data_IF_331211324766
#
_entry.id   IF_331211324766
#
_cell.length_a   1.000
_cell.length_b   1.000
_cell.length_c   1.000
_cell.angle_alpha   90.00
_cell.angle_beta   90.00
_cell.angle_gamma   90.00
#
_symmetry.space_group_name_H-M   'P 1'
#
loop_
_entity.id
_entity.type
_entity.pdbx_description
1 polymer ?
#
# COMPACT_ATOMS: atom_id res chain seq x y z
N UNK A 1 18.21 -14.75 2.67
CA UNK A 1 17.98 -14.21 3.79
C UNK A 1 19.01 -13.13 4.22
N UNK A 2 18.00 -11.97 4.71
CA UNK A 2 18.53 -10.70 5.24
C UNK A 2 20.32 -10.76 5.98
N UNK A 3 20.74 -10.41 5.61
CA UNK A 3 22.51 -10.62 6.52
C UNK A 3 22.16 -9.58 7.87
N UNK A 4 22.69 -9.35 9.12
CA UNK A 4 22.22 -8.72 10.24
C UNK A 4 22.61 -7.40 10.00
N UNK A 5 23.89 -7.56 9.18
CA UNK A 5 24.26 -6.22 9.16
C UNK A 5 23.75 -4.89 8.34
N UNK A 6 23.13 -5.51 7.04
CA UNK A 6 22.18 -4.64 6.34
C UNK A 6 20.98 -5.15 6.87
N UNK A 7 20.65 -5.63 7.78
CA UNK A 7 18.88 -5.26 8.27
C UNK A 7 19.44 -4.05 9.42
N UNK A 8 20.28 -3.94 10.02
CA UNK A 8 20.65 -3.01 10.92
C UNK A 8 20.41 -1.10 10.38
N UNK A 9 21.48 -1.49 9.48
CA UNK A 9 21.38 -0.01 8.10
C UNK A 9 20.06 0.24 8.10
N UNK A 10 19.71 -0.48 7.75
CA UNK A 10 18.07 -0.31 6.90
C UNK A 10 17.11 -0.03 8.13
N UNK A 11 16.99 -0.73 9.17
CA UNK A 11 16.65 -0.12 10.19
C UNK A 11 16.39 0.72 10.86
N UNK A 12 17.76 1.20 10.79
CA UNK A 12 18.35 2.85 11.32
C UNK A 12 17.94 3.61 10.49
N UNK A 13 17.83 3.76 8.77
CA UNK A 13 17.24 4.29 8.11
C UNK A 13 16.12 4.29 8.14
N UNK A 14 14.89 3.17 7.89
CA UNK A 14 13.50 3.66 8.51
C UNK A 14 13.20 4.09 9.59
N UNK A 15 13.92 3.63 11.03
CA UNK A 15 13.82 4.69 12.07
C UNK A 15 13.80 6.28 12.11
N UNK A 16 14.79 6.72 11.13
CA UNK A 16 15.29 8.01 11.28
C UNK A 16 13.67 8.51 10.48
N UNK A 17 13.00 7.74 9.12
CA UNK A 17 12.40 8.20 8.62
C UNK A 17 10.90 8.35 9.21
N UNK A 18 10.52 7.16 9.92
CA UNK A 18 9.49 7.07 10.86
C UNK A 18 9.23 7.79 11.88
N UNK A 19 10.46 8.30 12.42
CA UNK A 19 10.51 9.69 13.87
C UNK A 19 9.93 10.70 13.04
N UNK A 20 10.81 11.24 11.90
CA UNK A 20 10.12 12.53 11.32
C UNK A 20 8.91 12.41 10.64
N UNK A 21 8.28 11.35 10.17
CA UNK A 21 6.73 11.01 9.90
C UNK A 21 6.03 10.92 10.95
N UNK A 22 6.24 10.72 12.48
CA UNK A 22 5.12 11.01 13.52
C UNK A 22 5.40 12.30 13.63
N UNK A 23 6.74 12.81 13.91
CA UNK A 23 6.84 14.44 14.58
C UNK A 23 5.58 15.42 13.72
N UNK A 24 6.25 15.30 11.95
CA UNK A 24 5.33 16.01 11.11
C UNK A 24 3.38 15.74 11.35
N UNK A 25 3.48 14.42 10.86
CA UNK A 25 1.83 14.27 11.26
C UNK A 25 1.08 14.02 12.86
N UNK A 26 2.38 14.66 13.54
CA UNK A 26 1.53 14.95 15.16
C UNK A 26 0.96 13.62 15.88
N UNK A 27 1.56 12.51 15.12
CA UNK A 27 1.12 11.19 15.59
C UNK A 27 1.67 10.81 17.22
N UNK A 28 0.78 10.16 18.15
CA UNK A 28 1.49 9.55 19.15
C UNK A 28 2.27 8.57 19.10
N UNK A 29 2.15 7.83 17.90
CA UNK A 29 3.36 6.66 17.95
C UNK A 29 4.41 6.55 16.44
N UNK A 30 5.37 6.04 16.64
CA UNK A 30 5.76 5.35 15.09
C UNK A 30 6.08 4.01 15.24
N UNK A 31 5.90 3.37 14.01
CA UNK A 31 6.67 1.66 14.01
C UNK A 31 7.84 2.20 13.40
N UNK A 32 9.16 2.13 14.14
CA UNK A 32 10.18 1.89 14.10
C UNK A 32 11.00 0.92 14.10
N UNK A 33 10.64 -0.20 14.45
CA UNK A 33 11.34 -1.52 14.27
C UNK A 33 10.60 -2.63 13.66
N UNK A 34 10.58 -2.85 12.78
CA UNK A 34 10.06 -4.36 12.21
C UNK A 34 11.03 -5.58 12.40
N UNK A 35 10.64 -6.71 12.78
CA UNK A 35 11.40 -8.17 12.88
C UNK A 35 11.96 -8.48 12.08
N UNK A 36 13.27 -8.80 12.03
CA UNK A 36 13.90 -9.20 10.88
C UNK A 36 13.13 -10.43 9.60
N UNK A 37 12.64 -11.16 10.32
CA UNK A 37 11.88 -12.18 9.31
C UNK A 37 10.45 -12.23 8.79
N UNK A 38 10.10 -10.65 9.39
CA UNK A 38 8.78 -10.05 8.16
C UNK A 38 9.82 -9.25 6.72
N UNK A 39 11.10 -9.14 6.94
CA UNK A 39 11.70 -8.25 6.07
C UNK A 39 11.43 -9.44 4.41
N UNK A 40 10.90 -8.74 3.85
CA UNK A 40 10.66 -9.53 2.33
C UNK A 40 11.52 -9.22 0.95
N UNK A 41 12.65 -9.93 0.36
CA UNK A 41 13.46 -9.75 -0.27
C UNK A 41 12.55 -10.13 -1.80
N UNK A 42 12.66 -9.11 -2.79
CA UNK A 42 12.16 -9.16 -4.23
C UNK A 42 13.34 -8.42 -5.05
N UNK A 43 13.80 -9.45 -5.92
CA UNK A 43 14.35 -9.00 -7.26
C UNK A 43 13.67 -8.31 -8.73
N UNK A 44 13.98 -7.12 -8.77
CA UNK A 44 13.29 -6.71 -10.12
C UNK A 44 14.94 -6.33 -10.90
N UNK A 45 14.82 -7.07 -12.29
CA UNK A 45 15.18 -6.22 -12.92
C UNK A 45 16.98 -6.46 -12.49
N UNK A 46 17.53 -7.45 -11.91
CA UNK A 46 18.91 -7.09 -11.35
C UNK A 46 19.55 -6.46 -9.98
N UNK A 47 17.93 -5.74 -9.46
CA UNK A 47 17.72 -4.67 -8.19
C UNK A 47 16.93 -5.48 -7.21
N UNK A 48 17.89 -5.34 -6.09
CA UNK A 48 17.08 -5.61 -4.69
C UNK A 48 16.46 -4.68 -3.99
N UNK A 49 14.97 -5.39 -3.59
CA UNK A 49 14.03 -4.14 -2.74
C UNK A 49 14.05 -5.29 -1.60
N UNK A 50 13.69 -4.27 -0.17
CA UNK A 50 13.40 -4.94 0.98
C UNK A 50 11.75 -4.10 1.19
N UNK A 51 11.08 -5.71 1.04
CA UNK A 51 9.51 -5.18 1.72
C UNK A 51 9.55 -5.10 3.35
N UNK A 52 8.69 -3.89 3.83
CA UNK A 52 9.54 -4.24 5.46
C UNK A 52 7.73 -4.02 5.65
N UNK A 53 7.00 -5.08 5.88
CA UNK A 53 5.34 -5.01 6.46
C UNK A 53 5.10 -4.94 7.77
N UNK A 54 4.28 -4.35 7.94
CA UNK A 54 3.63 -4.39 9.11
C UNK A 54 2.45 -6.06 9.12
N UNK A 55 2.54 -6.65 10.45
CA UNK A 55 1.75 -7.98 10.44
C UNK A 55 0.16 -7.70 9.89
N UNK A 56 -0.55 -7.11 10.49
CA UNK A 56 -1.52 -6.85 9.84
C UNK A 56 -1.85 -6.34 8.14
N UNK A 57 -0.67 -5.58 7.71
CA UNK A 57 -0.70 -4.91 6.44
C UNK A 57 -0.70 -6.54 5.62
N UNK A 58 -0.02 -7.30 6.28
CA UNK A 58 0.93 -8.49 5.23
C UNK A 58 -0.77 -9.65 5.08
N UNK A 59 -1.54 -9.81 6.45
CA UNK A 59 -2.56 -10.41 6.89
C UNK A 59 -3.75 -9.96 5.78
N UNK A 60 -4.07 -9.02 5.98
CA UNK A 60 -4.81 -7.76 4.98
C UNK A 60 -4.53 -8.32 3.37
N UNK A 61 -3.72 -7.93 3.03
CA UNK A 61 -3.04 -8.26 1.64
C UNK A 61 -3.16 -9.09 1.43
N UNK A 62 -2.65 -9.72 1.67
CA UNK A 62 -1.92 -11.55 1.34
C UNK A 62 -3.12 -12.37 1.33
N UNK A 63 -3.89 -12.00 2.44
CA UNK A 63 -5.43 -13.33 2.70
C UNK A 63 -6.58 -12.79 2.87
N UNK A 64 -6.91 -11.92 3.75
CA UNK A 64 -7.96 -11.75 4.06
C UNK A 64 -8.98 -10.62 3.24
N UNK A 65 -7.97 -10.01 2.26
CA UNK A 65 -8.62 -9.40 0.97
C UNK A 65 -9.36 -10.23 0.11
N UNK A 66 -8.46 -11.34 -0.33
CA UNK A 66 -9.24 -11.87 -1.49
C UNK A 66 -10.50 -12.62 -0.71
N UNK A 67 -10.22 -13.27 0.50
CA UNK A 67 -11.23 -13.95 1.34
C UNK A 67 -12.48 -12.99 1.94
N UNK A 68 -12.49 -11.88 2.17
CA UNK A 68 -13.45 -11.23 2.19
C UNK A 68 -14.43 -10.50 1.23
N UNK A 69 -13.87 -10.73 -0.39
CA UNK A 69 -14.58 -10.51 -1.33
C UNK A 69 -15.14 -11.76 -2.30
N UNK A 70 -14.24 -12.66 -1.41
CA UNK A 70 -15.12 -14.11 -1.78
C UNK A 70 -16.33 -14.12 -0.88
N UNK A 71 -16.03 -14.05 0.21
CA UNK A 71 -17.44 -14.21 1.36
C UNK A 71 -18.70 -13.23 1.41
N UNK A 72 -18.06 -12.69 1.17
CA UNK A 72 -19.02 -11.51 1.12
C UNK A 72 -19.21 -10.26 -0.16
N UNK A 73 -19.87 -10.64 -1.16
CA UNK A 73 -19.03 -10.21 -2.28
C UNK A 73 -19.70 -8.79 -3.01
N UNK A 74 -21.44 -9.06 -2.08
CA UNK A 74 -22.20 -7.86 -1.94
C UNK A 74 -21.50 -6.58 -1.13
N UNK A 75 -20.21 -7.05 -0.43
CA UNK A 75 -19.94 -5.64 0.28
C UNK A 75 -18.61 -5.06 -0.86
N UNK A 76 -18.30 -6.01 -2.07
CA UNK A 76 -17.37 -4.94 -2.86
C UNK A 76 -18.35 -4.44 -4.09
N UNK A 77 -17.29 -3.24 -4.81
CA UNK A 77 -17.84 -2.73 -5.69
C UNK A 77 -19.26 -1.58 -5.90
N UNK A 78 -19.74 -1.39 -4.46
CA UNK A 78 -20.78 -1.31 -4.09
C UNK A 78 -20.72 0.44 -4.04
N UNK A 79 -19.75 1.12 -4.16
CA UNK A 79 -19.15 2.46 -3.94
C UNK A 79 -19.19 3.04 -2.95
N UNK A 80 -18.83 2.25 -2.28
CA UNK A 80 -18.64 2.47 -0.33
C UNK A 80 -17.47 1.96 0.17
N UNK A 81 -16.65 2.61 0.67
CA UNK A 81 -15.46 2.21 1.15
C UNK A 81 -15.33 0.91 2.51
N UNK A 82 -16.49 1.81 3.43
CA UNK A 82 -17.16 1.35 5.03
C UNK A 82 -17.71 -0.16 4.49
N UNK A 83 -18.12 -0.04 3.56
CA UNK A 83 -18.69 -1.80 3.37
C UNK A 83 -17.16 -3.01 2.94
N UNK A 84 -16.59 -2.65 2.15
CA UNK A 84 -14.92 -3.40 2.25
C UNK A 84 -14.33 -3.64 3.70
N UNK A 85 -14.50 -2.20 4.54
CA UNK A 85 -13.91 -2.60 5.81
C UNK A 85 -14.70 -3.48 6.62
N UNK A 86 -16.52 -3.45 6.58
CA UNK A 86 -16.68 -4.12 7.27
C UNK A 86 -16.91 -5.33 6.99
N UNK A 87 -16.44 -6.24 5.89
CA UNK A 87 -16.49 -7.00 4.94
C UNK A 87 -15.16 -7.82 5.31
N UNK A 88 -13.64 -6.94 5.82
CA UNK A 88 -12.27 -7.64 6.39
C UNK A 88 -12.92 -7.33 7.85
N UNK A 89 -13.68 -6.88 8.35
CA UNK A 89 -14.15 -6.94 9.80
C UNK A 89 -14.64 -8.25 10.25
N UNK A 90 -15.89 -8.46 9.44
CA UNK A 90 -16.57 -9.45 10.02
C UNK A 90 -15.66 -10.84 9.21
N UNK A 91 -14.32 -11.09 9.10
CA UNK A 91 -14.17 -12.31 9.05
C UNK A 91 -12.76 -12.32 10.15
N UNK A 92 -12.40 -11.37 10.94
CA UNK A 92 -11.68 -11.08 11.94
C UNK A 92 -11.88 -10.25 12.61
N UNK A 93 -13.04 -10.03 13.69
CA UNK A 93 -13.39 -8.88 14.33
C UNK A 93 -12.42 -8.51 15.18
N UNK A 94 -11.49 -7.28 15.70
CA UNK A 94 -10.84 -6.86 16.40
C UNK A 94 -11.61 -5.46 17.12
N UNK A 95 -12.35 -5.52 18.51
CA UNK A 95 -12.78 -4.29 18.83
C UNK A 95 -14.11 -4.07 18.31
N UNK A 96 -14.28 -2.75 18.22
CA UNK A 96 -15.05 -2.12 17.48
C UNK A 96 -14.70 -1.79 16.46
N UNK A 97 -16.07 -1.62 15.28
CA UNK A 97 -15.69 -1.83 13.53
C UNK A 97 -14.87 -0.49 13.35
N UNK A 98 -15.15 1.18 14.40
CA UNK A 98 -14.97 2.07 14.23
C UNK A 98 -13.75 2.08 15.22
N UNK A 99 -12.99 1.75 16.10
CA UNK A 99 -11.75 1.43 16.22
C UNK A 99 -10.72 0.57 15.45
N UNK A 100 -11.06 -0.58 14.97
CA UNK A 100 -10.79 -1.30 13.79
C UNK A 100 -10.66 -0.25 12.65
N UNK A 101 -11.08 0.45 12.39
CA UNK A 101 -11.33 1.42 10.82
C UNK A 101 -9.85 2.21 11.10
N UNK A 102 -9.59 3.12 12.43
CA UNK A 102 -8.79 3.66 13.07
C UNK A 102 -7.22 2.58 12.70
N UNK A 103 -7.28 1.86 13.65
CA UNK A 103 -6.12 1.18 13.29
C UNK A 103 -6.11 1.27 12.03
N UNK A 104 -6.52 0.20 10.70
CA UNK A 104 -5.94 -0.01 9.59
C UNK A 104 -5.68 1.18 8.84
N UNK A 105 -5.97 2.59 9.11
CA UNK A 105 -5.68 3.64 8.60
C UNK A 105 -4.30 4.22 9.37
N UNK A 106 -4.15 3.35 10.26
CA UNK A 106 -2.66 3.83 10.87
C UNK A 106 -1.49 3.20 11.25
N UNK A 107 -0.59 3.30 10.45
CA UNK A 107 0.79 2.49 11.18
C UNK A 107 0.55 1.07 10.51
N UNK A 108 -0.07 1.00 9.52
CA UNK A 108 -0.31 -0.46 8.69
C UNK A 108 0.32 -0.36 7.38
N UNK A 109 1.46 -0.24 6.92
CA UNK A 109 2.11 -0.08 5.81
C UNK A 109 3.21 -1.38 5.66
N UNK A 110 3.55 -0.99 4.72
CA UNK A 110 4.59 -1.70 3.50
C UNK A 110 5.48 -0.83 3.26
N UNK A 111 6.71 -0.81 4.36
CA UNK A 111 8.09 0.06 3.37
C UNK A 111 8.75 -0.57 2.46
N UNK A 112 9.45 0.06 1.75
CA UNK A 112 10.18 -0.24 0.55
C UNK A 112 11.19 0.58 0.27
N UNK A 113 12.55 -0.22 0.67
CA UNK A 113 13.88 0.40 0.40
C UNK A 113 14.47 -0.80 -1.23
N UNK A 114 15.09 0.35 -2.26
CA UNK A 114 15.97 -0.13 -3.38
C UNK A 114 17.34 -0.47 -2.43
N UNK A 115 18.22 -1.54 -2.71
CA UNK A 115 19.52 -1.73 -2.53
C UNK A 115 19.87 -1.70 -3.36
N UNK A 116 21.41 -0.97 -3.81
CA UNK A 116 21.99 -1.45 -4.58
C UNK A 116 23.58 -1.75 -4.20
N UNK A 117 24.06 -2.96 -4.85
CA UNK A 117 25.94 -3.21 -4.19
C UNK A 117 26.01 -2.95 -2.75
N UNK A 118 24.94 -3.30 -1.78
CA UNK A 118 24.71 -2.50 -0.60
C UNK A 118 24.58 -1.15 0.03
N UNK A 119 24.85 -0.49 -1.11
CA UNK A 119 24.28 0.93 -0.56
C UNK A 119 22.48 0.78 -0.93
N UNK A 120 21.87 1.31 0.26
CA UNK A 120 20.76 2.43 0.43
C UNK A 120 20.22 3.43 -0.71
N UNK A 121 18.79 3.01 -1.57
CA UNK A 121 18.51 4.37 -2.03
C UNK A 121 17.89 5.18 -1.14
N UNK A 122 18.45 6.56 -1.20
CA UNK A 122 17.81 7.44 -0.07
C UNK A 122 16.18 7.50 -0.85
N UNK A 123 15.44 7.31 -2.01
CA UNK A 123 14.26 6.88 -1.90
C UNK A 123 13.07 5.67 -1.01
N UNK A 124 12.67 6.05 -0.20
CA UNK A 124 12.07 5.37 0.89
C UNK A 124 10.32 5.10 0.00
N UNK A 125 9.51 4.32 -0.14
CA UNK A 125 8.34 4.53 -0.46
C UNK A 125 7.26 4.17 0.65
N UNK A 126 6.28 4.34 0.69
CA UNK A 126 5.57 3.84 1.85
C UNK A 126 4.10 3.31 1.66
N UNK A 127 3.81 2.30 1.69
CA UNK A 127 2.36 1.66 1.07
C UNK A 127 1.55 1.33 2.18
N UNK A 128 0.56 2.18 2.20
CA UNK A 128 -0.58 1.92 3.38
C UNK A 128 -1.52 1.27 2.77
N UNK A 129 -2.66 0.64 3.64
CA UNK A 129 -3.78 -0.07 2.97
C UNK A 129 -4.82 1.48 2.26
N UNK A 130 -5.18 2.29 3.21
CA UNK A 130 -5.38 3.23 3.20
C UNK A 130 -4.93 4.66 3.81
N UNK A 131 -5.35 5.97 3.38
CA UNK A 131 -4.86 6.89 4.49
C UNK A 131 -6.41 7.50 5.53
N UNK A 132 -6.95 7.68 4.31
CA UNK A 132 -8.67 7.90 4.71
C UNK A 132 -10.11 7.63 4.31
N UNK A 133 -11.06 7.53 4.31
CA UNK A 133 -11.92 7.24 3.75
C UNK A 133 -13.32 8.43 3.78
N UNK A 134 -14.01 8.95 2.57
CA UNK A 134 -13.91 10.59 2.22
C UNK A 134 -15.81 10.17 1.76
N UNK A 135 -16.56 10.90 2.10
CA UNK A 135 -17.95 10.62 1.42
C UNK A 135 -17.53 11.35 -0.38
N UNK A 136 -17.86 10.63 -1.60
CA UNK A 136 -17.35 10.64 -2.85
C UNK A 136 -19.31 11.32 -3.59
N UNK A 137 -18.81 12.11 -4.72
CA UNK A 137 -19.91 13.07 -5.87
C UNK A 137 -21.36 11.98 -5.39
N UNK A 138 -21.30 10.96 -5.07
CA UNK A 138 -22.25 9.82 -5.06
C UNK A 138 -22.82 9.61 -4.15
N UNK A 139 -23.24 10.25 -2.66
CA UNK A 139 -23.33 9.75 -1.92
C UNK A 139 -22.71 8.06 -0.77
N UNK A 140 -21.63 8.09 -1.90
CA UNK A 140 -21.29 6.43 -1.16
C UNK A 140 -19.54 7.38 -0.49
N UNK A 141 -18.61 6.79 -0.40
CA UNK A 141 -17.45 6.16 0.55
C UNK A 141 -16.08 5.83 -0.36
N UNK A 142 -15.41 7.10 -0.77
CA UNK A 142 -14.20 6.05 -1.47
C UNK A 142 -12.57 6.26 -0.67
N UNK A 143 -12.11 5.37 -0.31
CA UNK A 143 -10.98 5.26 -0.13
C UNK A 143 -9.69 6.29 -0.48
N UNK A 144 -8.77 7.12 -0.08
CA UNK A 144 -8.59 7.81 -0.11
C UNK A 144 -6.33 7.51 0.61
N UNK A 145 -5.85 7.32 -0.63
CA UNK A 145 -4.39 6.92 -0.12
C UNK A 145 -4.41 5.33 -0.32
N UNK A 146 -3.19 5.02 -0.47
CA UNK A 146 -2.82 3.32 -0.63
C UNK A 146 -3.42 2.77 -1.25
N UNK A 147 -3.32 1.08 -1.09
CA UNK A 147 -3.68 0.23 -2.15
C UNK A 147 -4.91 -0.37 -2.34
N UNK A 148 -5.73 0.15 -0.76
CA UNK A 148 -7.12 0.02 -1.46
C UNK A 148 -8.24 1.23 -2.45
N UNK A 149 -7.27 2.00 -2.27
CA UNK A 149 -7.47 3.46 -3.24
C UNK A 149 -7.34 2.47 -4.74
N UNK A 150 -5.99 2.33 -5.25
CA UNK A 150 -5.36 1.24 -6.24
C UNK A 150 -6.27 -0.11 -6.77
N UNK A 151 -6.67 -0.37 -6.33
CA UNK A 151 -7.92 -1.31 -6.03
C UNK A 151 -9.05 -1.83 -6.74
N UNK A 152 -9.66 -0.37 -6.40
CA UNK A 152 -10.54 -0.01 -7.09
C UNK A 152 -11.15 -0.35 -8.86
N UNK A 153 -9.56 -0.38 -9.63
CA UNK A 153 -9.26 -1.14 -11.16
C UNK A 153 -9.16 -2.69 -11.31
N UNK A 154 -9.70 -3.32 -10.04
CA UNK A 154 -8.86 -4.83 -9.93
C UNK A 154 -9.93 -5.55 -9.53
N UNK A 155 -10.07 -7.12 -9.37
CA UNK A 155 -10.97 -8.17 -9.13
C UNK A 155 -9.93 -9.48 -8.52
N UNK A 156 -10.44 -10.29 -7.81
CA UNK A 156 -9.93 -11.53 -7.50
C UNK A 156 -10.78 -12.60 -7.63
N UNK A 157 -10.41 -13.42 -8.55
CA UNK A 157 -11.29 -14.71 -8.85
C UNK A 157 -12.99 -13.99 -9.13
N UNK A 158 -13.06 -12.78 -10.16
CA UNK A 158 -14.37 -12.34 -10.57
C UNK A 158 -14.96 -11.91 -9.57
N UNK A 159 -14.45 -11.25 -8.43
CA UNK A 159 -14.96 -10.30 -7.09
C UNK A 159 -13.99 -8.96 -7.18
N UNK A 160 -14.58 -7.77 -7.72
CA UNK A 160 -13.82 -6.42 -6.91
C UNK A 160 -13.36 -6.48 -5.72
N UNK A 161 -11.40 -5.88 -5.27
CA UNK A 161 -11.28 -5.72 -4.52
C UNK A 161 -11.61 -4.10 -3.79
N UNK A 162 -12.34 -3.85 -4.22
CA UNK A 162 -12.52 -2.22 -3.49
C UNK A 162 -13.74 -1.90 -4.28
N UNK A 163 -13.81 -0.27 -4.43
CA UNK A 163 -15.24 0.07 -4.37
C UNK A 163 -16.11 0.12 -5.96
N UNK A 164 -15.14 -0.01 -7.06
CA UNK A 164 -15.83 -0.30 -8.20
C UNK A 164 -15.98 -1.85 -8.74
N UNK A 165 -17.41 -2.10 -9.65
CA UNK A 165 -17.42 -3.03 -10.27
C UNK A 165 -16.48 -3.72 -11.59
N UNK A 166 -15.77 -3.02 -11.48
CA UNK A 166 -14.57 -3.21 -12.63
C UNK A 166 -13.84 -5.43 -12.58
N UNK A 167 -14.33 -5.59 -13.32
CA UNK A 167 -13.81 -7.23 -13.40
C UNK A 167 -12.53 -6.74 -14.05
N UNK A 168 -11.40 -7.02 -13.29
CA UNK A 168 -9.90 -7.08 -13.99
C UNK A 168 -9.05 -7.80 -12.93
N UNK A 169 -8.96 -8.72 -13.43
CA UNK A 169 -8.54 -9.99 -12.30
C UNK A 169 -7.14 -10.05 -12.31
N UNK A 170 -6.51 -9.91 -11.02
CA UNK A 170 -5.40 -10.04 -10.99
C UNK A 170 -5.31 -11.75 -10.21
N UNK A 171 -4.12 -12.36 -10.31
CA UNK A 171 -3.84 -13.49 -9.72
C UNK A 171 -3.54 -13.52 -8.22
N UNK A 172 -3.07 -12.55 -7.43
CA UNK A 172 -3.51 -12.53 -6.10
C UNK A 172 -3.35 -11.07 -5.65
N UNK A 173 -4.26 -10.42 -4.20
CA UNK A 173 -4.11 -8.96 -4.38
C UNK A 173 -2.49 -8.53 -4.24
N UNK A 174 -1.77 -8.90 -3.81
CA UNK A 174 -0.49 -8.43 -3.42
C UNK A 174 0.87 -8.64 -4.87
N UNK A 175 -0.09 -8.72 -6.12
CA UNK A 175 0.44 -8.86 -7.39
C UNK A 175 0.54 -7.12 -7.67
N UNK A 176 -0.28 -6.63 -6.98
CA UNK A 176 -0.22 -4.81 -7.55
C UNK A 176 0.60 -4.37 -6.26
N UNK A 177 1.42 -4.94 -5.47
CA UNK A 177 2.11 -3.91 -4.69
C UNK A 177 3.94 -4.18 -5.43
N UNK A 178 3.90 -5.42 -6.15
CA UNK A 178 4.84 -5.71 -7.28
C UNK A 178 4.88 -4.26 -7.99
N UNK A 179 3.54 -4.29 -9.09
CA UNK A 179 3.77 -3.07 -9.73
C UNK A 179 4.04 -2.13 -9.22
N UNK A 180 3.56 -1.30 -7.94
CA UNK A 180 3.55 -0.78 -7.22
C UNK A 180 4.93 -0.46 -7.39
N UNK A 181 6.06 -0.88 -6.49
CA UNK A 181 7.01 -0.73 -6.81
C UNK A 181 8.13 -0.86 -7.67
N UNK A 182 7.96 -1.43 -8.82
CA UNK A 182 7.89 -1.18 -10.29
C UNK A 182 8.23 -0.21 -11.01
N UNK A 183 6.95 0.14 -10.53
CA UNK A 183 6.31 1.87 -11.34
C UNK A 183 6.96 3.04 -10.72
N UNK A 184 6.89 2.93 -9.26
CA UNK A 184 7.79 4.35 -8.37
C UNK A 184 9.92 3.94 -8.60
N UNK A 185 9.97 2.47 -8.50
CA UNK A 185 11.59 2.60 -8.85
C UNK A 185 12.02 2.48 -9.94
N UNK A 186 11.61 1.87 -11.41
CA UNK A 186 12.05 1.64 -12.14
C UNK A 186 11.36 2.35 -13.54
N UNK A 187 9.88 2.68 -13.28
CA UNK A 187 9.28 3.26 -14.13
C UNK A 187 9.64 4.73 -14.73
N UNK A 188 9.80 5.37 -16.17
CA UNK A 188 9.50 6.21 -16.66
C UNK A 188 8.60 7.61 -15.82
N UNK A 189 9.13 7.91 -14.27
CA UNK A 189 8.54 8.95 -13.35
C UNK A 189 8.52 9.92 -13.96
N UNK A 190 7.18 10.44 -13.99
CA UNK A 190 7.09 11.97 -14.60
C UNK A 190 6.26 12.71 -13.46
N UNK A 191 7.31 14.03 -12.92
CA UNK A 191 6.65 14.90 -12.18
C UNK A 191 5.95 16.09 -12.94
N UNK A 192 4.69 15.80 -11.50
CA UNK A 192 3.66 16.93 -12.16
C UNK A 192 4.22 18.27 -11.29
N UNK A 193 4.70 17.82 -10.32
CA UNK A 193 4.93 19.26 -9.11
C UNK A 193 5.74 18.92 -8.10
N UNK A 194 6.41 19.26 -7.23
CA UNK A 194 7.00 19.26 -6.02
C UNK A 194 6.46 18.22 -5.13
N UNK A 195 5.12 17.62 -5.11
CA UNK A 195 4.80 16.57 -4.59
C UNK A 195 4.09 15.52 -4.96
N UNK A 196 3.78 16.13 -6.60
CA UNK A 196 3.02 14.67 -6.87
C UNK A 196 4.14 14.22 -7.86
N UNK A 197 3.85 13.01 -8.70
CA UNK A 197 4.61 12.25 -9.52
C UNK A 197 3.47 11.18 -9.99
N UNK A 198 3.86 10.54 -10.88
CA UNK A 198 3.15 9.36 -11.81
C UNK A 198 3.94 8.48 -12.36
N UNK A 199 4.09 7.34 -12.56
CA UNK A 199 4.63 5.86 -14.01
C UNK A 199 3.41 5.48 -14.71
N UNK A 200 3.72 4.78 -15.75
CA UNK A 200 2.48 4.20 -15.90
C UNK A 200 3.45 2.40 -15.92
N UNK A 201 2.20 1.87 -15.92
CA UNK A 201 2.90 0.39 -15.95
C UNK A 201 1.72 -0.52 -16.52
N UNK A 202 1.50 -1.64 -17.01
CA UNK A 202 1.12 -2.62 -18.14
C UNK A 202 0.73 -3.72 -16.84
N UNK A 203 -0.75 -3.84 -16.50
CA UNK A 203 -1.34 -4.64 -15.63
C UNK A 203 -2.22 -5.51 -16.79
N UNK A 204 -2.25 -6.91 -16.94
CA UNK A 204 -2.87 -7.79 -17.84
C UNK A 204 -2.74 -6.65 -19.43
N UNK A 205 -4.46 -6.57 -19.77
CA UNK A 205 -4.63 -5.72 -20.84
C UNK A 205 -4.38 -4.03 -21.09
N UNK A 206 -4.66 -4.30 -19.46
CA UNK A 206 -4.93 -2.78 -18.71
C UNK A 206 -3.54 -2.05 -18.50
N UNK A 207 -3.42 -0.38 -19.10
CA UNK A 207 -2.75 0.72 -18.68
C UNK A 207 -3.24 1.30 -17.66
N UNK A 208 -2.38 1.36 -16.86
CA UNK A 208 -2.44 2.08 -15.72
C UNK A 208 -1.46 3.28 -14.90
N UNK A 209 -1.91 4.27 -14.59
CA UNK A 209 -1.23 5.57 -14.32
C UNK A 209 -1.09 5.39 -12.72
N UNK A 210 0.16 5.45 -12.25
CA UNK A 210 -0.04 5.39 -10.68
C UNK A 210 0.28 6.34 -9.94
N UNK A 211 -0.09 7.28 -9.61
CA UNK A 211 -0.05 7.98 -8.55
C UNK A 211 0.51 8.13 -7.29
N UNK A 212 1.51 9.21 -7.15
CA UNK A 212 3.07 9.23 -5.80
C UNK A 212 3.04 10.55 -5.49
N UNK A 213 2.54 10.26 -4.24
CA UNK A 213 2.93 11.69 -2.74
C UNK A 213 4.18 11.98 -2.50
N UNK A 214 5.07 12.40 -2.64
CA UNK A 214 5.99 13.36 -1.87
C UNK A 214 5.44 13.75 -0.63
N UNK A 215 6.00 13.63 0.73
CA UNK A 215 6.23 14.30 1.80
C UNK A 215 7.68 14.97 1.90
N UNK A 216 7.68 16.10 1.69
CA UNK A 216 8.95 16.88 1.73
C UNK A 216 10.04 16.64 2.94
N UNK A 217 9.23 16.96 4.26
CA UNK A 217 9.60 17.27 5.71
C UNK A 217 10.34 15.86 5.61
N UNK A 218 9.75 14.88 5.15
CA UNK A 218 10.11 13.53 5.64
C UNK A 218 10.84 12.85 4.37
N UNK A 219 11.12 13.56 3.50
CA UNK A 219 11.43 12.80 2.36
C UNK A 219 10.83 11.01 1.96
N UNK A 220 9.80 11.01 2.56
CA UNK A 220 8.67 9.71 2.08
C UNK A 220 7.84 9.81 1.19
N UNK A 221 7.81 8.75 0.46
CA UNK A 221 7.05 8.80 -0.74
C UNK A 221 5.68 7.45 -0.74
N UNK A 222 4.49 8.28 -0.85
CA UNK A 222 3.59 7.46 -0.82
C UNK A 222 2.74 7.10 -2.40
N UNK A 223 2.34 5.85 -2.09
CA UNK A 223 1.26 5.35 -3.50
C UNK A 223 -0.15 6.06 -3.05
N UNK A 224 -0.72 6.87 -3.90
CA UNK A 224 -1.65 7.51 -3.56
C UNK A 224 -3.04 7.36 -4.09
N UNK A 225 -3.29 6.22 -5.76
CA UNK A 225 -4.22 6.14 -6.27
C UNK A 225 -3.37 5.35 -7.49
N UNK A 226 -4.16 4.58 -8.53
CA UNK A 226 -4.00 4.42 -9.66
C UNK A 226 -5.32 4.98 -10.87
N UNK A 227 -5.47 5.11 -11.80
CA UNK A 227 -6.07 5.49 -12.87
C UNK A 227 -6.01 5.06 -14.71
N UNK A 228 -7.27 4.33 -14.75
CA UNK A 228 -7.03 3.83 -16.30
C UNK A 228 -6.57 4.90 -17.04
N UNK A 229 -5.50 4.45 -18.56
CA UNK A 229 -5.25 5.90 -19.51
C UNK A 229 -6.28 4.82 -20.25
#
# INVERSE_FOLDING_TARGET
MLKIDEYIIIRDFIKKKSLLLMDHEKKNHARTGIAINNYRTIEINGKTYYLIPTNLFTAIVDRYLGIASAKYPNQFGTGNANDVIKAIYDLEPWFDLNRFNEILKTEQFCYVVEVKNGVINEKLLRIDLYRDIKENKNGGFDFIGGVFHCYKHFSYEGNPLSTSKEINDIKYPSVLIFKIITAFFQGNVTVVDKFTSYSEVQINNEKLRLVFYYEQNTEVFFVKTAHKI
#
